data_IF_790107195495
#
_entry.id   IF_790107195495
#
_cell.length_a   1.000
_cell.length_b   1.000
_cell.length_c   1.000
_cell.angle_alpha   90.00
_cell.angle_beta   90.00
_cell.angle_gamma   90.00
#
_symmetry.space_group_name_H-M   'P 1'
#
loop_
_entity.id
_entity.type
_entity.pdbx_description
1 polymer ?
#
# COMPACT_ATOMS: atom_id res chain seq x y z
N UNK A 1 -35.57 -30.27 15.40
CA UNK A 1 -34.02 -30.17 14.48
C UNK A 1 -32.70 -30.97 15.41
N UNK A 2 -31.97 -31.78 15.07
CA UNK A 2 -31.10 -32.57 15.88
C UNK A 2 -30.26 -31.71 15.78
N UNK A 3 -29.12 -32.13 16.68
CA UNK A 3 -28.32 -31.06 17.16
C UNK A 3 -26.74 -31.32 16.69
N UNK A 4 -26.73 -32.66 16.06
CA UNK A 4 -25.93 -32.71 14.99
C UNK A 4 -26.42 -31.95 13.61
N UNK A 5 -27.79 -31.08 13.16
CA UNK A 5 -27.86 -30.31 12.30
C UNK A 5 -27.73 -29.24 12.62
N UNK A 6 -27.61 -29.05 13.52
CA UNK A 6 -26.71 -27.34 14.16
C UNK A 6 -25.23 -27.00 13.97
N UNK A 7 -24.74 -28.41 14.48
CA UNK A 7 -23.33 -28.25 14.47
C UNK A 7 -22.58 -28.54 13.22
N UNK A 8 -23.34 -29.06 12.06
CA UNK A 8 -22.63 -28.96 10.60
C UNK A 8 -22.90 -27.50 10.57
N UNK A 9 -24.18 -27.01 10.61
CA UNK A 9 -24.41 -25.65 10.34
C UNK A 9 -23.32 -24.68 10.29
N UNK A 10 -22.82 -24.59 12.09
CA UNK A 10 -22.03 -23.86 12.56
C UNK A 10 -20.84 -24.13 11.51
N UNK A 11 -20.07 -25.60 11.61
CA UNK A 11 -18.49 -25.77 10.91
C UNK A 11 -18.92 -25.05 9.35
N UNK A 12 -19.84 -25.16 8.70
CA UNK A 12 -19.90 -24.73 7.63
C UNK A 12 -20.19 -22.94 7.91
N UNK A 13 -20.22 -22.49 8.45
CA UNK A 13 -19.93 -21.17 8.73
C UNK A 13 -18.46 -20.42 9.11
N UNK A 14 -17.74 -21.53 10.13
CA UNK A 14 -15.82 -21.92 10.42
C UNK A 14 -14.86 -21.43 9.12
N UNK A 15 -16.12 -23.00 8.14
CA UNK A 15 -15.29 -23.15 6.71
C UNK A 15 -15.33 -21.74 6.08
N UNK A 16 -16.45 -21.36 6.09
CA UNK A 16 -16.59 -19.60 5.19
C UNK A 16 -16.00 -18.59 5.81
N UNK A 17 -15.69 -18.27 6.74
CA UNK A 17 -14.86 -17.55 7.27
C UNK A 17 -13.67 -17.66 7.42
N UNK A 18 -12.79 -18.68 6.89
CA UNK A 18 -11.31 -19.17 7.13
C UNK A 18 -11.18 -19.35 5.32
N UNK A 19 -12.35 -19.73 4.55
CA UNK A 19 -12.20 -19.21 3.34
C UNK A 19 -11.63 -17.60 2.76
N UNK A 20 -12.50 -16.87 3.30
CA UNK A 20 -12.73 -15.46 3.36
C UNK A 20 -11.72 -15.19 4.13
N UNK A 21 -11.21 -15.41 5.07
CA UNK A 21 -10.09 -14.64 5.63
C UNK A 21 -8.67 -15.14 4.88
N UNK A 22 -8.73 -16.55 4.27
CA UNK A 22 -7.34 -16.87 3.48
C UNK A 22 -7.29 -16.55 2.19
N UNK A 23 -8.32 -16.29 1.28
CA UNK A 23 -8.82 -14.87 0.36
C UNK A 23 -8.41 -13.74 0.52
N UNK A 24 -8.94 -13.06 1.45
CA UNK A 24 -7.95 -11.79 2.28
C UNK A 24 -6.64 -11.53 2.07
N UNK A 25 -6.39 -12.73 2.63
CA UNK A 25 -5.02 -12.83 3.05
C UNK A 25 -4.45 -12.94 1.13
N UNK A 26 -4.52 -13.42 0.84
CA UNK A 26 -4.09 -14.34 -0.67
C UNK A 26 -4.00 -13.08 -1.29
N UNK A 27 -4.67 -12.27 -1.32
CA UNK A 27 -5.06 -10.67 -1.90
C UNK A 27 -3.76 -9.58 -1.58
N UNK A 28 -2.89 -9.98 -1.25
CA UNK A 28 -1.46 -8.81 -0.62
C UNK A 28 -1.07 -8.60 -1.62
N UNK A 29 -0.90 -7.58 -2.46
CA UNK A 29 0.18 -7.25 -2.93
C UNK A 29 1.49 -7.16 -3.00
N UNK A 30 2.24 -8.29 -3.35
CA UNK A 30 4.00 -8.37 -3.08
C UNK A 30 4.67 -7.08 -3.25
N UNK A 31 5.36 -6.42 -2.46
CA UNK A 31 5.83 -5.35 -2.78
C UNK A 31 7.13 -5.82 -3.19
N UNK A 32 7.51 -5.18 -4.45
CA UNK A 32 9.25 -5.65 -5.18
C UNK A 32 9.76 -4.70 -4.91
N UNK A 33 9.55 -3.58 -4.67
CA UNK A 33 10.15 -2.65 -5.25
C UNK A 33 9.88 -0.73 -5.02
N UNK A 34 10.97 0.49 -4.69
CA UNK A 34 10.43 1.56 -4.87
C UNK A 34 11.33 2.45 -5.78
N UNK A 35 11.12 3.10 -7.07
CA UNK A 35 11.73 3.69 -7.79
C UNK A 35 11.45 4.81 -6.85
N UNK A 36 12.81 6.03 -7.36
CA UNK A 36 12.50 7.28 -7.13
C UNK A 36 13.25 8.30 -8.07
N UNK A 37 12.84 9.21 -8.43
CA UNK A 37 13.28 10.61 -9.18
C UNK A 37 12.80 12.07 -8.41
N UNK A 38 14.38 12.63 -8.09
CA UNK A 38 13.41 14.17 -7.95
C UNK A 38 14.07 14.74 -9.21
N UNK A 39 12.84 16.04 -9.49
CA UNK A 39 13.11 16.70 -10.96
C UNK A 39 12.29 17.79 -10.54
N UNK A 40 12.47 19.25 -11.50
CA UNK A 40 11.96 20.22 -11.45
C UNK A 40 11.31 20.82 -12.59
N UNK A 41 9.89 20.90 -12.02
CA UNK A 41 9.05 21.36 -13.03
C UNK A 41 8.71 23.21 -13.41
N UNK A 42 8.73 23.24 -14.18
CA UNK A 42 8.29 24.66 -14.49
C UNK A 42 6.80 25.06 -14.75
N UNK A 43 6.15 25.60 -14.73
CA UNK A 43 4.79 25.89 -14.44
C UNK A 43 4.71 26.78 -15.76
N UNK A 44 3.73 26.62 -16.68
CA UNK A 44 3.32 27.47 -17.63
C UNK A 44 2.89 28.94 -17.35
N UNK A 45 2.48 28.64 -16.02
CA UNK A 45 1.98 30.02 -15.63
C UNK A 45 3.00 31.21 -14.60
N UNK A 46 4.28 30.39 -14.54
CA UNK A 46 5.32 30.94 -13.96
C UNK A 46 6.50 31.49 -15.30
N UNK A 47 6.27 30.87 -16.50
CA UNK A 47 7.22 31.42 -17.23
C UNK A 47 8.71 31.28 -16.92
N UNK A 48 8.89 30.26 -17.04
CA UNK A 48 10.38 29.94 -17.09
C UNK A 48 11.62 30.15 -15.83
N UNK A 49 10.92 30.96 -14.80
CA UNK A 49 11.67 32.16 -13.60
C UNK A 49 11.35 31.61 -12.12
N UNK A 50 10.54 30.80 -11.85
CA UNK A 50 10.37 29.87 -10.99
C UNK A 50 10.03 28.30 -11.23
N UNK A 51 11.24 27.76 -10.63
CA UNK A 51 11.77 26.06 -11.15
C UNK A 51 10.62 25.43 -10.07
N UNK A 52 9.87 24.69 -9.81
CA UNK A 52 9.03 23.90 -8.78
C UNK A 52 9.94 22.42 -8.52
N UNK A 53 10.62 22.30 -7.13
CA UNK A 53 10.86 21.20 -7.27
C UNK A 53 9.64 20.03 -7.08
N UNK A 54 10.09 19.02 -7.37
CA UNK A 54 9.36 17.65 -6.96
C UNK A 54 10.15 16.16 -7.04
N UNK A 55 9.06 15.50 -5.86
CA UNK A 55 10.19 13.75 -6.27
C UNK A 55 8.85 13.24 -6.45
N UNK A 56 9.02 11.77 -7.61
CA UNK A 56 8.22 11.17 -7.70
C UNK A 56 8.41 9.99 -7.48
N UNK A 57 7.71 9.13 -6.38
CA UNK A 57 7.79 7.66 -5.99
C UNK A 57 7.30 7.02 -6.86
N UNK A 58 7.83 5.49 -7.06
CA UNK A 58 6.96 4.67 -8.11
C UNK A 58 7.39 3.40 -6.65
N UNK A 59 6.03 2.74 -6.41
CA UNK A 59 5.87 1.84 -5.66
C UNK A 59 5.13 0.69 -6.77
N UNK A 60 5.85 -0.45 -7.33
CA UNK A 60 5.84 -1.41 -7.68
C UNK A 60 5.52 -3.20 -6.23
N UNK A 61 4.44 -3.20 -7.04
CA UNK A 61 3.92 -4.47 -6.74
C UNK A 61 3.45 -5.97 -7.70
N UNK A 62 3.48 -7.03 -7.34
CA UNK A 62 3.03 -8.19 -7.81
C UNK A 62 1.82 -8.38 -7.13
N UNK A 63 0.72 -7.98 -8.15
CA UNK A 63 -0.56 -8.16 -7.79
C UNK A 63 -0.95 -9.64 -7.65
N UNK A 64 -2.58 -10.33 -7.62
CA UNK A 64 -2.79 -11.83 -7.30
C UNK A 64 -3.05 -12.75 -8.87
N UNK A 65 -2.52 -11.94 -9.57
CA UNK A 65 -2.79 -12.91 -11.07
C UNK A 65 -1.49 -12.63 -11.03
N UNK A 66 -0.38 -12.20 -10.48
CA UNK A 66 1.06 -12.55 -10.88
C UNK A 66 1.88 -11.30 -11.80
N UNK A 67 0.82 -10.29 -12.04
CA UNK A 67 1.33 -8.65 -13.11
C UNK A 67 1.64 -7.87 -12.07
N UNK A 68 2.85 -6.94 -12.89
CA UNK A 68 3.29 -6.09 -11.79
C UNK A 68 2.24 -4.86 -11.86
N UNK A 69 2.30 -4.56 -11.01
CA UNK A 69 1.17 -3.28 -11.06
C UNK A 69 2.48 -2.03 -10.35
N UNK A 70 2.34 -0.69 -11.27
CA UNK A 70 3.19 0.40 -10.50
C UNK A 70 2.31 1.64 -10.39
N UNK A 71 2.42 2.39 -8.90
CA UNK A 71 1.77 3.13 -8.57
C UNK A 71 2.75 4.33 -8.34
N UNK A 72 2.54 5.88 -9.02
CA UNK A 72 3.75 6.76 -8.94
C UNK A 72 2.91 7.80 -8.35
N UNK A 73 3.70 8.47 -7.45
CA UNK A 73 2.94 9.79 -6.42
C UNK A 73 4.01 10.25 -6.77
N UNK A 74 3.22 11.65 -6.77
CA UNK A 74 4.48 13.00 -7.28
C UNK A 74 3.84 14.52 -5.91
N UNK A 75 5.15 14.56 -5.17
CA UNK A 75 4.75 14.93 -3.90
C UNK A 75 5.85 16.07 -3.84
N UNK A 76 5.77 17.51 -3.18
CA UNK A 76 6.34 18.47 -3.17
C UNK A 76 7.62 18.24 -2.07
N UNK A 77 8.83 19.32 -1.65
CA UNK A 77 9.45 18.78 -0.98
C UNK A 77 9.08 18.75 0.19
N UNK A 78 8.26 19.25 0.34
CA UNK A 78 7.09 19.69 1.97
C UNK A 78 6.44 18.23 2.57
N UNK A 79 5.68 18.01 1.47
CA UNK A 79 4.93 16.52 1.21
C UNK A 79 6.21 15.58 1.33
N UNK A 80 6.85 15.45 0.99
CA UNK A 80 8.11 14.24 1.08
C UNK A 80 8.81 13.60 1.94
N UNK A 81 8.52 15.20 2.73
CA UNK A 81 9.25 15.43 4.65
C UNK A 81 8.41 14.92 5.50
N UNK A 82 7.14 15.30 5.35
CA UNK A 82 5.57 14.82 6.02
C UNK A 82 5.87 13.13 5.85
N UNK A 83 5.35 12.76 4.41
CA UNK A 83 5.48 11.15 3.75
C UNK A 83 6.70 10.59 5.23
N UNK A 84 8.13 11.18 5.23
CA UNK A 84 9.45 10.72 5.59
C UNK A 84 9.39 10.74 7.00
N UNK A 85 8.79 11.53 7.76
CA UNK A 85 8.55 11.47 8.80
C UNK A 85 6.96 10.46 9.40
N UNK A 86 6.23 10.43 8.68
CA UNK A 86 5.00 9.00 8.80
C UNK A 86 5.57 7.83 9.47
N UNK A 87 6.38 7.59 8.08
CA UNK A 87 7.33 6.30 7.72
C UNK A 87 7.98 6.20 9.17
N UNK A 88 8.83 7.35 9.38
CA UNK A 88 9.32 7.14 10.69
C UNK A 88 9.09 6.81 11.79
N UNK A 89 7.41 6.87 11.99
CA UNK A 89 7.08 6.66 12.98
C UNK A 89 6.01 5.85 13.39
N UNK A 90 5.98 5.17 11.99
CA UNK A 90 5.57 3.71 11.54
C UNK A 90 6.58 2.68 11.82
N UNK A 91 7.69 2.67 11.64
CA UNK A 91 8.81 1.98 12.00
C UNK A 91 8.76 1.85 13.56
N UNK A 92 9.06 3.34 14.30
CA UNK A 92 8.89 3.13 15.66
C UNK A 92 8.02 2.50 16.14
N UNK A 93 6.58 2.43 15.61
CA UNK A 93 5.80 1.45 16.03
C UNK A 93 5.64 0.00 16.70
N UNK A 94 6.24 -0.40 15.19
CA UNK A 94 6.26 -1.46 15.22
C UNK A 94 7.50 -2.07 15.72
N UNK A 95 8.66 -1.08 15.75
CA UNK A 95 9.50 -2.34 16.53
C UNK A 95 9.51 -1.88 18.07
N UNK A 96 8.43 -0.99 18.59
CA UNK A 96 8.07 -0.98 19.90
C UNK A 96 6.82 -2.67 20.17
N UNK A 97 6.19 -3.13 19.34
CA UNK A 97 5.99 -4.42 19.60
C UNK A 97 6.75 -5.41 19.88
N UNK A 98 7.77 -5.31 19.26
CA UNK A 98 9.01 -6.97 18.98
C UNK A 98 9.56 -6.49 20.31
#
# INVERSE_FOLDING_TARGET
MSDIEALKSQLSLVDQATDNATSSLSQRTNYIGLDWEIGMGVSASSGDTNPDPFISLKFKGVNNNGNIEEHLVRLTPQQFSEFAQSVSRMQKSISSYN
#
